data_IF_927249626627
#
_entry.id   IF_927249626627
#
_cell.length_a   1.000
_cell.length_b   1.000
_cell.length_c   1.000
_cell.angle_alpha   90.00
_cell.angle_beta   90.00
_cell.angle_gamma   90.00
#
_symmetry.space_group_name_H-M   'P 1'
#
loop_
_entity.id
_entity.type
_entity.pdbx_description
1 polymer ?
#
# COMPACT_ATOMS: atom_id res chain seq x y z
N UNK A 1 -3.58 27.34 -16.63
CA UNK A 1 -3.86 25.87 -15.73
C UNK A 1 -3.26 24.65 -16.88
N UNK A 2 -2.23 24.26 -16.54
CA UNK A 2 -2.44 22.57 -17.28
C UNK A 2 -3.77 22.29 -18.02
N UNK A 3 -4.07 21.83 -18.64
CA UNK A 3 -5.35 21.10 -19.22
C UNK A 3 -5.70 19.85 -18.14
N UNK A 4 -6.43 19.54 -18.07
CA UNK A 4 -6.82 18.30 -17.44
C UNK A 4 -7.40 17.27 -18.16
N UNK A 5 -7.44 16.13 -18.32
CA UNK A 5 -8.26 15.14 -18.91
C UNK A 5 -8.36 14.26 -18.19
N UNK A 6 -9.67 13.66 -18.44
CA UNK A 6 -10.35 12.62 -17.54
C UNK A 6 -10.43 11.58 -18.32
N UNK A 7 -9.88 10.37 -17.89
CA UNK A 7 -9.54 8.94 -18.14
C UNK A 7 -10.41 7.84 -17.37
N UNK A 8 -11.61 7.46 -18.18
CA UNK A 8 -12.13 6.26 -17.75
C UNK A 8 -11.18 5.44 -16.90
N UNK A 9 -11.84 4.65 -15.99
CA UNK A 9 -11.65 3.77 -15.15
C UNK A 9 -11.14 2.34 -15.96
N UNK A 10 -11.59 1.94 -16.98
CA UNK A 10 -11.66 0.37 -17.48
C UNK A 10 -10.18 0.89 -18.25
N UNK A 11 -9.83 1.84 -19.15
CA UNK A 11 -9.05 2.33 -20.08
C UNK A 11 -7.41 2.08 -19.31
N UNK A 12 -7.75 2.56 -17.66
CA UNK A 12 -6.17 2.40 -17.05
C UNK A 12 -6.27 1.12 -16.68
N UNK A 13 -7.28 0.14 -16.02
CA UNK A 13 -7.09 -1.16 -15.83
C UNK A 13 -6.24 -1.85 -17.10
N UNK A 14 -7.10 -1.65 -18.56
CA UNK A 14 -6.65 -2.35 -19.72
C UNK A 14 -4.88 -1.80 -20.34
N UNK A 15 -4.68 -0.51 -19.80
CA UNK A 15 -3.69 0.03 -19.99
C UNK A 15 -2.49 -1.05 -19.30
N UNK A 16 -2.93 -0.92 -17.61
CA UNK A 16 -1.82 -1.76 -16.85
C UNK A 16 -1.56 -2.66 -17.27
N UNK A 17 -2.58 -3.79 -17.12
CA UNK A 17 -3.04 -5.14 -17.59
C UNK A 17 -1.70 -5.47 -19.13
N UNK A 18 -2.06 -4.65 -19.58
CA UNK A 18 -1.41 -4.55 -21.26
C UNK A 18 0.32 -4.51 -21.14
N UNK A 19 0.26 -3.83 -19.90
CA UNK A 19 2.31 -3.38 -19.93
C UNK A 19 2.45 -4.35 -18.55
N UNK A 20 1.80 -5.10 -17.78
CA UNK A 20 2.06 -5.93 -16.86
C UNK A 20 2.07 -7.04 -17.59
N UNK A 21 1.59 -7.47 -18.66
CA UNK A 21 1.20 -8.80 -19.53
C UNK A 21 3.06 -8.97 -19.61
N UNK A 22 3.38 -7.82 -20.46
CA UNK A 22 4.55 -7.53 -21.50
C UNK A 22 5.83 -7.96 -20.43
N UNK A 23 5.83 -8.47 -19.11
CA UNK A 23 6.81 -8.21 -18.00
C UNK A 23 6.35 -9.92 -17.39
N UNK A 24 5.83 -10.50 -17.82
CA UNK A 24 5.28 -11.68 -17.37
C UNK A 24 4.61 -11.59 -16.35
N UNK A 25 4.34 -10.47 -15.60
CA UNK A 25 3.71 -10.70 -14.50
C UNK A 25 2.08 -11.64 -14.25
N UNK A 26 2.31 -12.44 -13.37
CA UNK A 26 0.76 -13.45 -13.03
C UNK A 26 -0.62 -12.62 -12.99
N UNK A 27 -1.61 -12.66 -13.72
CA UNK A 27 -2.58 -12.34 -13.88
C UNK A 27 -3.17 -12.35 -12.48
N UNK A 28 -3.10 -12.75 -11.13
CA UNK A 28 -3.60 -12.43 -9.65
C UNK A 28 -2.76 -11.19 -9.02
N UNK A 29 -1.39 -11.31 -9.18
CA UNK A 29 -0.67 -10.00 -9.13
C UNK A 29 -0.60 -9.06 -9.61
N UNK A 30 -0.94 -8.69 -10.82
CA UNK A 30 -1.67 -7.62 -11.49
C UNK A 30 -2.99 -7.16 -10.95
N UNK A 31 -3.78 -8.18 -10.45
CA UNK A 31 -5.42 -7.77 -10.44
C UNK A 31 -4.95 -7.29 -8.95
N UNK A 32 -4.34 -7.70 -7.80
CA UNK A 32 -3.78 -7.06 -6.65
C UNK A 32 -3.38 -5.76 -7.11
N UNK A 33 -2.35 -5.63 -7.95
CA UNK A 33 -1.79 -4.45 -8.66
C UNK A 33 -2.96 -3.18 -8.74
N UNK A 34 -3.72 -3.49 -9.58
CA UNK A 34 -4.37 -2.52 -10.06
C UNK A 34 -5.63 -2.15 -9.02
N UNK A 35 -6.22 -3.20 -8.10
CA UNK A 35 -6.85 -2.87 -6.73
C UNK A 35 -6.45 -1.97 -6.17
N UNK A 36 -5.23 -1.60 -5.87
CA UNK A 36 -4.60 -0.83 -4.86
C UNK A 36 -4.33 0.39 -5.87
N UNK A 37 -3.78 0.49 -6.90
CA UNK A 37 -3.32 1.45 -7.07
C UNK A 37 -4.86 2.30 -8.04
N UNK A 38 -5.11 1.79 -8.93
CA UNK A 38 -7.06 1.91 -9.57
C UNK A 38 -7.49 2.67 -8.20
N UNK A 39 -7.70 1.41 -7.05
CA UNK A 39 -8.71 2.03 -5.87
C UNK A 39 -8.45 3.46 -5.09
N UNK A 40 -7.06 3.38 -5.07
CA UNK A 40 -6.31 4.62 -3.84
C UNK A 40 -6.89 5.99 -5.18
N UNK A 41 -6.36 6.01 -6.56
CA UNK A 41 -6.49 6.92 -7.10
C UNK A 41 -8.08 7.26 -6.82
N UNK A 42 -8.92 6.56 -7.25
CA UNK A 42 -10.81 6.56 -7.12
C UNK A 42 -10.96 7.26 -6.05
N UNK A 43 -10.52 6.89 -4.46
CA UNK A 43 -10.35 7.49 -3.21
C UNK A 43 -9.65 9.34 -3.20
N UNK A 44 -9.21 9.73 -4.27
CA UNK A 44 -8.06 11.09 -4.01
C UNK A 44 -6.80 10.90 -3.45
N UNK A 45 -6.31 9.81 -3.25
CA UNK A 45 -4.86 8.85 -2.80
C UNK A 45 -3.86 9.28 -3.95
N UNK A 46 -3.69 10.06 -4.69
CA UNK A 46 -3.09 9.79 -6.18
C UNK A 46 -1.75 9.62 -5.74
N UNK A 47 -0.98 10.29 -4.43
CA UNK A 47 -0.17 9.91 -3.85
C UNK A 47 0.60 8.60 -4.42
N UNK A 48 -0.57 7.59 -3.83
CA UNK A 48 0.05 6.12 -4.15
C UNK A 48 -0.98 5.60 -5.01
N UNK A 49 -1.42 5.87 -5.84
CA UNK A 49 -2.62 5.69 -6.89
C UNK A 49 -1.93 5.53 -8.37
N UNK A 50 -2.65 5.45 -9.51
CA UNK A 50 -1.75 5.31 -10.71
C UNK A 50 -0.41 6.00 -10.78
N UNK A 51 -0.35 6.58 -10.12
CA UNK A 51 0.95 7.60 -10.94
C UNK A 51 2.38 6.93 -10.48
N UNK A 52 2.31 5.95 -9.63
CA UNK A 52 3.36 4.76 -8.66
C UNK A 52 3.62 3.48 -9.31
N UNK A 53 2.51 4.02 -11.06
CA UNK A 53 2.44 2.18 -12.12
C UNK A 53 4.13 2.11 -12.60
N UNK A 54 4.81 3.32 -13.35
CA UNK A 54 6.32 3.44 -13.36
C UNK A 54 7.10 3.14 -12.69
N UNK A 55 7.22 3.28 -11.49
CA UNK A 55 8.03 2.77 -10.24
C UNK A 55 7.81 1.30 -10.28
N UNK A 56 6.56 0.58 -9.98
CA UNK A 56 6.36 -0.54 -9.60
C UNK A 56 6.90 -1.07 -11.04
N UNK A 57 6.58 -1.36 -12.56
CA UNK A 57 7.09 -1.54 -13.42
C UNK A 57 8.54 -1.31 -13.66
N UNK A 58 9.33 -0.74 -13.49
CA UNK A 58 11.10 -0.16 -13.19
C UNK A 58 11.43 -1.05 -12.15
N UNK A 59 10.62 -1.41 -10.68
CA UNK A 59 11.54 -2.12 -9.64
C UNK A 59 11.30 -3.58 -10.29
N UNK A 60 9.72 -4.10 -10.94
CA UNK A 60 9.99 -5.64 -11.61
C UNK A 60 10.80 -6.18 -12.58
N UNK A 61 11.26 -4.75 -13.61
CA UNK A 61 12.12 -5.20 -14.86
C UNK A 61 13.73 -5.20 -14.55
N UNK A 62 14.17 -4.34 -13.00
CA UNK A 62 15.45 -4.20 -12.58
C UNK A 62 15.68 -5.59 -11.69
N UNK A 63 14.87 -6.54 -11.11
CA UNK A 63 14.39 -7.44 -9.99
C UNK A 63 14.54 -7.52 -8.66
N UNK A 64 14.34 -5.79 -8.74
CA UNK A 64 14.12 -5.31 -7.15
C UNK A 64 12.80 -5.69 -6.52
N UNK A 65 11.60 -5.90 -7.54
CA UNK A 65 10.78 -7.13 -7.15
C UNK A 65 10.75 -8.11 -7.65
N UNK A 66 10.60 -9.20 -6.53
CA UNK A 66 10.64 -10.78 -7.83
C UNK A 66 9.47 -10.89 -8.00
N UNK A 67 9.21 -10.99 -9.91
CA UNK A 67 7.46 -11.04 -10.76
C UNK A 67 7.49 -12.61 -10.48
N UNK A 68 8.23 -14.00 -10.29
CA UNK A 68 7.58 -14.97 -9.95
C UNK A 68 7.60 -15.34 -8.19
N UNK A 69 7.18 -14.90 -7.51
CA UNK A 69 7.35 -14.80 -6.07
C UNK A 69 7.04 -16.53 -5.58
N UNK A 70 7.70 -16.93 -4.71
CA UNK A 70 7.31 -18.21 -4.39
C UNK A 70 6.70 -18.15 -2.77
N UNK A 71 5.46 -17.12 -3.02
CA UNK A 71 5.35 -17.08 -1.18
C UNK A 71 5.13 -18.09 -0.46
N UNK A 72 5.13 -17.99 0.91
CA UNK A 72 5.22 -19.26 1.79
C UNK A 72 4.10 -18.42 2.97
N UNK A 73 3.22 -19.28 3.56
CA UNK A 73 2.38 -19.16 4.73
C UNK A 73 2.35 -20.01 5.86
N UNK A 74 2.73 -19.64 6.83
CA UNK A 74 2.97 -20.26 7.77
C UNK A 74 1.81 -20.07 8.86
N UNK A 75 1.38 -21.27 9.78
CA UNK A 75 0.69 -20.50 10.69
C UNK A 75 1.20 -20.31 11.97
N UNK A 76 1.64 -20.09 13.05
CA UNK A 76 2.62 -20.38 14.06
C UNK A 76 2.04 -20.22 15.15
N UNK A 77 0.58 -19.64 15.26
CA UNK A 77 -0.36 -19.96 16.85
C UNK A 77 -1.59 -20.13 15.95
N UNK A 78 -2.71 -20.11 16.76
CA UNK A 78 -3.90 -20.01 16.26
C UNK A 78 -4.72 -18.97 15.31
N UNK A 79 -4.28 -17.66 16.38
CA UNK A 79 -4.57 -16.36 15.96
C UNK A 79 -3.50 -15.89 14.84
N UNK A 80 -1.77 -16.43 14.76
CA UNK A 80 -0.79 -15.59 14.24
C UNK A 80 -0.11 -16.66 12.85
N UNK A 81 -0.09 -15.75 12.00
CA UNK A 81 0.57 -16.21 10.83
C UNK A 81 1.85 -15.69 10.88
N UNK A 82 2.58 -16.45 9.25
CA UNK A 82 4.07 -15.26 8.93
C UNK A 82 3.45 -15.41 7.63
N UNK A 83 3.65 -14.75 6.47
CA UNK A 83 3.85 -14.62 5.18
C UNK A 83 5.05 -14.00 4.97
N UNK A 84 5.95 -15.41 3.92
CA UNK A 84 7.11 -14.55 3.51
C UNK A 84 6.40 -14.57 1.96
N UNK A 85 7.02 -12.98 1.75
CA UNK A 85 6.36 -12.40 0.30
C UNK A 85 7.35 -12.84 -0.99
N UNK A 86 8.71 -13.63 -0.64
CA UNK A 86 9.59 -13.73 -1.63
C UNK A 86 10.42 -12.61 -2.54
N UNK A 87 10.07 -11.28 -2.24
CA UNK A 87 10.71 -10.11 -2.53
C UNK A 87 9.49 -10.00 -3.40
N UNK A 88 8.61 -10.41 -3.49
CA UNK A 88 7.44 -9.99 -4.35
C UNK A 88 6.41 -8.48 -4.46
N UNK A 89 5.69 -8.38 -5.22
CA UNK A 89 5.17 -7.40 -4.83
C UNK A 89 4.08 -6.93 -3.31
N UNK A 90 4.44 -5.86 -3.30
CA UNK A 90 4.06 -5.63 -1.37
C UNK A 90 2.27 -5.43 -2.09
N UNK A 91 1.67 -5.18 -2.58
CA UNK A 91 0.67 -5.22 -2.92
C UNK A 91 -0.10 -6.87 -2.58
N UNK A 92 0.34 -7.79 -3.50
CA UNK A 92 0.08 -9.11 -3.40
C UNK A 92 0.25 -9.82 -2.21
N UNK A 93 1.23 -9.45 -1.48
CA UNK A 93 1.48 -9.63 -0.03
C UNK A 93 0.53 -8.68 0.82
N UNK A 94 0.28 -8.15 0.79
CA UNK A 94 -0.54 -7.37 2.07
C UNK A 94 -1.72 -7.68 1.53
N UNK A 95 -2.77 -8.19 0.37
CA UNK A 95 -4.10 -8.74 -0.07
C UNK A 95 -4.03 -10.14 0.74
N UNK A 96 -2.74 -10.96 -0.24
CA UNK A 96 -3.26 -12.03 0.58
C UNK A 96 -2.61 -12.36 2.07
N UNK A 97 -1.88 -11.44 2.89
CA UNK A 97 -1.80 -11.40 4.35
C UNK A 97 -3.33 -11.14 4.97
N UNK A 98 -3.82 -10.18 4.34
CA UNK A 98 -5.17 -9.68 4.96
C UNK A 98 -6.24 -10.76 4.61
N UNK A 99 -6.21 -11.24 3.55
CA UNK A 99 -7.41 -12.78 3.24
C UNK A 99 -6.99 -13.77 4.25
N UNK A 100 -5.76 -14.31 4.71
CA UNK A 100 -5.63 -14.92 5.38
C UNK A 100 -5.58 -14.81 7.34
N UNK A 101 -5.50 -13.09 7.21
CA UNK A 101 -5.98 -12.96 8.36
C UNK A 101 -7.31 -13.16 9.01
N UNK A 102 -8.37 -12.27 7.76
CA UNK A 102 -9.90 -12.49 7.98
C UNK A 102 -9.68 -14.15 8.13
N UNK A 103 -9.82 -14.89 7.14
CA UNK A 103 -9.79 -16.59 7.40
C UNK A 103 -9.10 -17.09 8.76
N UNK A 104 -8.36 -16.35 9.54
CA UNK A 104 -8.15 -17.29 10.91
C UNK A 104 -9.00 -16.33 11.81
N UNK A 105 -9.02 -15.21 11.95
CA UNK A 105 -9.90 -14.31 12.78
C UNK A 105 -11.99 -14.56 12.67
N UNK A 106 -12.14 -15.28 11.59
CA UNK A 106 -13.01 -16.05 10.88
C UNK A 106 -13.37 -17.41 12.33
N UNK A 107 -12.29 -18.12 12.66
CA UNK A 107 -11.84 -19.20 13.65
C UNK A 107 -12.04 -18.99 15.15
N UNK A 108 -11.16 -17.98 15.14
CA UNK A 108 -10.68 -17.93 16.15
C UNK A 108 -10.80 -15.89 16.96
N UNK A 109 -11.70 -15.29 16.29
CA UNK A 109 -12.44 -13.65 16.75
C UNK A 109 -11.21 -13.15 16.36
N UNK A 110 -10.06 -13.42 16.54
CA UNK A 110 -9.20 -12.47 15.99
C UNK A 110 -7.50 -13.67 15.13
N UNK A 111 -7.20 -12.56 14.06
CA UNK A 111 -5.98 -12.94 13.08
C UNK A 111 -5.14 -12.13 13.16
N UNK A 112 -3.69 -12.07 13.03
CA UNK A 112 -2.47 -11.33 12.69
C UNK A 112 -2.03 -12.08 11.95
N UNK A 113 -1.70 -11.29 10.49
CA UNK A 113 -0.49 -12.09 9.96
C UNK A 113 0.96 -11.00 9.39
N UNK A 114 1.91 -11.04 10.32
CA UNK A 114 3.11 -10.87 10.26
C UNK A 114 3.40 -10.95 8.38
N UNK A 115 4.18 -9.63 7.41
CA UNK A 115 4.53 -10.21 6.01
C UNK A 115 6.03 -9.88 6.11
N UNK A 116 6.93 -10.45 5.52
CA UNK A 116 8.44 -10.49 5.41
C UNK A 116 8.81 -10.45 4.00
N UNK A 117 9.86 -10.01 3.86
CA UNK A 117 10.45 -10.25 2.43
C UNK A 117 9.46 -9.59 1.36
N UNK A 118 8.80 -8.32 1.68
CA UNK A 118 7.85 -7.66 0.84
C UNK A 118 8.33 -6.59 0.56
N UNK A 119 7.41 -6.07 -0.43
CA UNK A 119 7.74 -4.57 -1.11
C UNK A 119 7.05 -3.20 -0.42
N UNK A 120 7.30 -2.24 -1.47
CA UNK A 120 6.42 -1.26 -0.84
C UNK A 120 4.96 -1.40 -1.71
N UNK A 121 3.55 -1.11 -0.89
CA UNK A 121 2.66 -2.23 -1.11
C UNK A 121 1.30 -0.49 -1.49
N UNK A 122 1.99 0.43 -1.54
CA UNK A 122 0.79 1.31 -2.04
C UNK A 122 0.44 2.50 -0.54
N UNK A 123 -0.78 2.61 -0.65
CA UNK A 123 -1.89 2.85 0.43
C UNK A 123 -1.89 1.89 1.00
N UNK A 124 -2.26 1.83 2.35
CA UNK A 124 -2.30 1.11 3.77
C UNK A 124 -3.58 1.01 3.79
N UNK A 125 -4.60 1.75 3.77
CA UNK A 125 -6.26 2.06 3.50
C UNK A 125 -6.68 0.65 2.09
N UNK A 126 -5.90 0.46 1.81
CA UNK A 126 -5.90 -0.41 0.71
C UNK A 126 -6.84 -1.99 1.24
N UNK A 127 -5.79 -2.15 2.16
CA UNK A 127 -5.76 -3.90 2.75
C UNK A 127 -6.49 -3.62 4.05
N UNK A 128 -6.81 -2.76 5.12
CA UNK A 128 -7.50 -2.69 6.27
C UNK A 128 -9.08 -2.27 5.44
N UNK A 129 -9.26 -1.49 4.89
CA UNK A 129 -10.71 -1.34 3.92
C UNK A 129 -11.13 -2.86 3.64
N UNK A 130 -10.15 -3.88 2.71
CA UNK A 130 -10.37 -5.31 2.45
C UNK A 130 -11.32 -6.02 3.40
N UNK A 131 -10.29 -5.90 4.40
CA UNK A 131 -10.63 -6.32 5.86
C UNK A 131 -12.29 -5.82 6.49
N UNK A 132 -12.29 -4.75 6.36
CA UNK A 132 -13.83 -4.06 6.75
C UNK A 132 -14.76 -4.05 5.94
N UNK A 133 -14.61 -4.61 4.22
CA UNK A 133 -15.51 -4.85 3.54
C UNK A 133 -15.94 -6.77 3.75
N UNK A 134 -15.57 -7.47 4.75
CA UNK A 134 -15.48 -8.52 4.75
C UNK A 134 -15.97 -8.68 6.69
N UNK A 135 -16.54 -7.68 6.91
CA UNK A 135 -17.29 -7.46 8.09
C UNK A 135 -15.96 -7.69 9.40
N UNK A 136 -15.03 -7.49 9.38
CA UNK A 136 -14.07 -7.42 10.34
C UNK A 136 -13.67 -5.67 10.32
N UNK A 137 -13.06 -5.73 12.25
CA UNK A 137 -12.32 -4.63 11.81
C UNK A 137 -10.73 -4.97 11.72
N UNK A 138 -10.14 -3.61 10.58
CA UNK A 138 -9.01 -4.11 9.90
C UNK A 138 -7.61 -2.93 10.14
N UNK A 139 -6.84 -3.93 10.79
CA UNK A 139 -5.56 -2.59 10.83
C UNK A 139 -4.36 -3.19 10.17
N UNK A 140 -3.63 -2.15 9.21
CA UNK A 140 -2.44 -2.44 8.72
C UNK A 140 -1.34 -1.14 9.28
N UNK A 141 -0.35 -1.63 9.12
CA UNK A 141 1.06 -1.12 9.55
C UNK A 141 2.45 -1.57 8.29
N UNK A 142 2.91 -0.36 8.08
CA UNK A 142 4.57 -1.20 7.15
C UNK A 142 5.33 0.27 8.02
N UNK A 143 6.33 -0.18 7.55
CA UNK A 143 7.31 0.93 7.16
C UNK A 143 7.97 1.19 5.85
N UNK A 144 8.98 2.26 6.29
CA UNK A 144 9.78 2.39 4.55
C UNK A 144 11.47 3.05 5.19
N UNK A 145 11.71 3.36 4.06
CA UNK A 145 13.54 3.39 4.32
C UNK A 145 13.41 5.07 4.94
N UNK A 146 14.34 5.87 5.56
CA UNK A 146 14.60 6.80 6.75
C UNK A 146 14.41 7.96 6.25
N UNK A 147 12.98 8.50 6.08
CA UNK A 147 12.57 9.88 6.57
C UNK A 147 12.02 10.59 7.38
N UNK A 148 11.81 10.28 8.35
CA UNK A 148 11.38 11.19 9.64
C UNK A 148 12.51 10.78 10.50
N UNK A 149 12.46 11.82 11.16
CA UNK A 149 13.47 12.76 12.30
C UNK A 149 12.36 12.47 13.90
N UNK A 150 13.33 11.25 14.53
CA UNK A 150 12.72 11.06 15.75
C UNK A 150 12.17 13.14 16.55
N UNK A 151 11.18 12.47 17.19
CA UNK A 151 11.04 14.01 18.32
C UNK A 151 12.74 14.44 19.43
N UNK A 152 13.14 15.15 19.33
CA UNK A 152 14.51 15.79 19.64
C UNK A 152 15.68 14.79 18.75
N UNK A 153 15.32 14.12 17.64
CA UNK A 153 16.56 14.20 17.13
C UNK A 153 16.97 15.05 15.94
N UNK A 154 17.98 14.87 15.29
CA UNK A 154 18.56 15.87 14.02
C UNK A 154 18.88 14.91 13.18
N UNK A 155 18.61 13.61 12.91
CA UNK A 155 18.81 12.32 11.84
C UNK A 155 17.46 11.81 10.99
N UNK A 156 17.15 11.26 10.05
CA UNK A 156 16.05 10.74 9.27
C UNK A 156 16.33 9.32 10.29
N UNK A 157 15.50 8.24 10.32
CA UNK A 157 15.66 7.75 11.29
C UNK A 157 14.20 6.24 10.72
N UNK A 158 12.96 7.25 11.30
CA UNK A 158 12.10 6.20 10.85
C UNK A 158 11.71 6.25 8.89
N UNK A 159 11.10 5.65 8.49
CA UNK A 159 9.88 6.13 7.54
C UNK A 159 9.04 6.61 8.15
N UNK A 160 8.26 7.07 6.78
CA UNK A 160 6.66 7.39 7.17
C UNK A 160 5.81 6.62 7.46
N UNK A 161 6.14 5.71 7.66
CA UNK A 161 5.97 4.62 8.57
C UNK A 161 3.94 4.46 9.01
N UNK A 162 3.33 4.11 7.68
CA UNK A 162 1.72 4.34 8.08
C UNK A 162 0.97 3.95 8.66
N UNK A 163 -0.41 4.28 9.25
CA UNK A 163 -1.30 3.29 10.26
C UNK A 163 -2.46 3.61 9.44
N UNK A 164 -2.97 2.25 9.40
CA UNK A 164 -4.45 2.51 8.80
C UNK A 164 -5.10 1.03 9.45
N UNK A 165 -6.38 2.30 9.88
CA UNK A 165 -7.73 1.39 10.80
C UNK A 165 -9.02 1.68 9.38
N UNK A 166 -9.69 0.56 9.59
CA UNK A 166 -10.95 0.54 9.19
C UNK A 166 -12.02 -0.41 10.06
N UNK A 167 -12.99 0.11 10.44
CA UNK A 167 -14.17 -0.65 10.65
C UNK A 167 -15.45 -0.91 9.52
N UNK A 168 -16.39 -2.05 9.53
CA UNK A 168 -17.77 -2.10 8.89
C UNK A 168 -18.84 -1.29 9.67
N UNK A 169 -19.62 -0.96 8.68
CA UNK A 169 -20.74 0.19 9.27
C UNK A 169 -21.94 -0.17 8.43
N UNK A 170 -23.28 -0.29 9.84
CA UNK A 170 -24.23 -1.10 8.91
C UNK A 170 -24.85 -0.08 8.14
N UNK A 171 -25.20 -0.62 6.84
CA UNK A 171 -25.99 0.22 5.98
C UNK A 171 -25.08 0.79 5.07
N UNK A 172 -23.72 1.02 5.29
CA UNK A 172 -22.57 2.55 5.32
C UNK A 172 -21.34 1.69 4.47
N UNK A 173 -20.99 2.67 3.55
CA UNK A 173 -19.45 2.23 3.14
C UNK A 173 -18.51 2.21 4.81
N UNK A 174 -17.81 1.34 4.84
CA UNK A 174 -16.91 1.12 6.17
C UNK A 174 -16.06 2.80 6.12
N UNK A 175 -16.38 2.65 7.92
CA UNK A 175 -15.07 3.87 8.21
C UNK A 175 -13.58 3.42 7.87
N UNK A 176 -13.40 4.04 7.08
CA UNK A 176 -11.44 3.93 7.03
C UNK A 176 -10.64 5.49 7.52
N UNK A 177 -9.66 5.14 8.30
CA UNK A 177 -8.53 5.93 8.55
C UNK A 177 -7.30 5.60 8.20
N UNK A 178 -6.56 6.36 7.65
CA UNK A 178 -4.90 6.03 6.61
C UNK A 178 -4.62 6.93 6.64
N UNK A 179 -3.28 7.20 7.35
CA UNK A 179 -2.31 8.89 7.55
C UNK A 179 -1.04 7.86 7.81
N UNK A 180 0.30 8.54 7.48
CA UNK A 180 1.91 8.77 7.74
C UNK A 180 1.80 9.26 8.84
N UNK A 181 2.73 8.79 9.66
CA UNK A 181 3.21 8.72 11.40
C UNK A 181 3.58 10.30 11.05
N UNK A 182 4.11 10.48 9.83
CA UNK A 182 4.91 12.09 9.86
C UNK A 182 3.77 13.24 9.51
N UNK A 183 4.24 14.41 9.91
CA UNK A 183 3.11 15.47 10.10
C UNK A 183 2.41 15.57 8.52
N UNK A 184 3.95 15.51 7.41
CA UNK A 184 3.50 15.47 5.96
C UNK A 184 4.40 14.30 5.33
N UNK A 185 3.37 13.49 4.77
CA UNK A 185 3.99 12.61 3.75
C UNK A 185 5.15 13.34 2.55
N UNK A 186 6.35 12.04 2.55
CA UNK A 186 7.42 12.56 1.81
C UNK A 186 6.94 13.54 0.36
N UNK A 187 6.16 12.74 -0.38
CA UNK A 187 5.34 13.20 -1.61
C UNK A 187 4.92 14.70 -1.64
N UNK A 188 4.57 15.06 -1.00
CA UNK A 188 4.43 16.20 -0.29
C UNK A 188 6.03 17.63 -0.76
N UNK A 189 6.66 17.02 0.25
CA UNK A 189 7.99 17.54 -0.13
C UNK A 189 8.07 17.77 -0.94
N UNK A 190 8.22 16.65 -1.80
CA UNK A 190 8.67 16.38 -3.69
C UNK A 190 7.94 17.58 -4.46
N UNK A 191 6.47 17.50 -4.34
CA UNK A 191 5.82 17.99 -5.37
C UNK A 191 6.18 20.03 -4.49
N UNK A 192 6.27 20.22 -3.62
CA UNK A 192 6.84 21.35 -3.25
C UNK A 192 7.70 21.82 -3.77
N UNK A 193 8.77 21.49 -3.94
CA UNK A 193 10.19 21.35 -4.77
C UNK A 193 9.94 21.56 -5.97
N UNK A 194 9.32 20.44 -6.78
CA UNK A 194 9.14 20.77 -8.19
C UNK A 194 8.37 21.87 -8.45
N UNK A 195 7.24 22.35 -7.81
CA UNK A 195 6.38 23.35 -7.53
C UNK A 195 7.08 24.66 -7.66
N UNK A 196 8.30 24.59 -7.23
CA UNK A 196 8.85 25.83 -6.28
C UNK A 196 8.05 26.26 -5.18
N UNK A 197 7.06 25.86 -4.12
CA UNK A 197 6.26 26.27 -2.98
C UNK A 197 7.06 26.01 -2.22
N UNK A 198 7.23 27.29 -1.26
CA UNK A 198 7.32 26.70 0.05
C UNK A 198 6.29 25.82 1.03
N UNK A 199 7.11 24.96 1.93
CA UNK A 199 6.70 24.42 2.76
C UNK A 199 5.65 25.55 4.34
N UNK A 200 4.79 24.61 4.87
CA UNK A 200 4.59 25.29 6.24
C UNK A 200 5.42 25.00 7.27
N UNK A 201 5.75 25.90 8.16
CA UNK A 201 6.88 25.65 9.45
C UNK A 201 6.81 24.89 9.74
N UNK A 202 7.83 23.63 10.55
CA UNK A 202 7.33 22.63 11.36
C UNK A 202 7.65 21.55 10.67
N UNK A 203 7.41 21.20 9.24
CA UNK A 203 7.27 19.94 8.16
C UNK A 203 8.76 19.33 7.87
N UNK A 204 9.62 20.52 8.15
CA UNK A 204 11.14 19.32 7.67
C UNK A 204 11.74 20.32 8.22
N UNK A 205 13.32 19.70 8.29
CA UNK A 205 14.49 20.14 8.90
C UNK A 205 15.19 19.76 7.75
N UNK A 206 16.74 20.72 7.53
CA UNK A 206 17.86 21.02 6.99
C UNK A 206 18.94 19.74 7.45
#
# INVERSE_FOLDING_TARGET
MKKLTYIKQEKIISFITKTTKKLNLKKKDNDFLIKSLVGSSMRGVDSHGIRLLPHYLKCLEQGRININPKMTFKLNMPSIGLLDADNGLGHSAAYLGSMKAIDIAKKNGVGIVGIINSSHYGAAGAYSLNIAEKGFIGLCFTHSDAFGIPFNGYKKFHGTNPYSFSAPLIKRKPLLVDFSSTLIPFNKVTRAKNNKKKLIKGVTMD
#
